data_IF_451564332910
#
_entry.id   IF_451564332910
#
_cell.length_a   1.000
_cell.length_b   1.000
_cell.length_c   1.000
_cell.angle_alpha   90.00
_cell.angle_beta   90.00
_cell.angle_gamma   90.00
#
_symmetry.space_group_name_H-M   'P 1'
#
loop_
_entity.id
_entity.type
_entity.pdbx_description
1 polymer ?
#
# COMPACT_ATOMS: atom_id res chain seq x y z
N UNK A 1 28.61 22.97 11.39
CA UNK A 1 28.11 22.04 12.31
C UNK A 1 26.71 21.73 11.74
N UNK A 2 26.67 20.30 10.89
CA UNK A 2 25.39 20.45 10.30
C UNK A 2 24.45 19.53 11.08
N UNK A 3 23.26 19.77 11.76
CA UNK A 3 22.29 19.17 12.60
C UNK A 3 21.50 19.06 11.39
N UNK A 4 21.57 17.30 10.89
CA UNK A 4 20.77 16.93 9.47
C UNK A 4 19.62 15.84 10.10
N UNK A 5 18.71 16.85 9.80
CA UNK A 5 17.49 16.23 10.47
C UNK A 5 17.15 14.86 10.55
N UNK A 6 17.37 13.96 11.59
CA UNK A 6 17.13 12.52 11.14
C UNK A 6 15.45 12.37 10.96
N UNK A 7 15.02 11.93 9.48
CA UNK A 7 13.94 11.04 9.58
C UNK A 7 14.19 9.64 9.67
N UNK A 8 13.30 9.10 10.60
CA UNK A 8 13.04 7.74 10.73
C UNK A 8 13.80 6.96 9.83
N UNK A 9 14.89 6.05 10.31
CA UNK A 9 15.88 5.09 9.76
C UNK A 9 14.91 4.43 9.00
N UNK A 10 14.81 4.35 7.94
CA UNK A 10 14.19 3.52 6.88
C UNK A 10 15.33 1.97 6.51
N UNK A 11 13.99 1.14 7.14
CA UNK A 11 14.95 -0.18 7.05
C UNK A 11 15.20 -0.03 5.19
N UNK A 12 16.67 -0.95 4.98
CA UNK A 12 17.33 -1.48 4.32
C UNK A 12 17.36 -3.09 4.39
N UNK A 13 16.60 -3.90 4.88
CA UNK A 13 16.27 -4.77 4.66
C UNK A 13 15.31 -5.71 3.51
N UNK A 14 15.92 -5.96 2.22
CA UNK A 14 15.42 -6.60 1.42
C UNK A 14 13.74 -7.19 1.40
N UNK A 15 13.09 -6.80 0.82
CA UNK A 15 11.34 -7.31 1.20
C UNK A 15 11.66 -8.41 0.56
N UNK A 16 10.71 -9.28 0.69
CA UNK A 16 11.09 -11.13 0.16
C UNK A 16 9.59 -11.16 0.50
N UNK A 17 9.14 -12.80 0.13
CA UNK A 17 7.92 -12.95 -0.57
C UNK A 17 7.29 -13.59 0.98
N UNK A 18 8.12 -13.87 1.61
CA UNK A 18 7.91 -13.64 3.67
C UNK A 18 7.47 -12.31 3.56
N UNK A 19 7.49 -11.61 3.61
CA UNK A 19 6.75 -10.01 4.22
C UNK A 19 5.73 -9.69 3.14
N UNK A 20 5.58 -10.15 2.01
CA UNK A 20 4.56 -10.15 1.37
C UNK A 20 3.27 -11.38 1.17
N UNK A 21 3.50 -12.35 2.09
CA UNK A 21 3.05 -12.98 2.70
C UNK A 21 2.33 -12.62 3.80
N UNK A 22 2.77 -11.79 4.83
CA UNK A 22 1.99 -11.43 6.03
C UNK A 22 1.59 -9.97 5.65
N UNK A 23 1.68 -9.50 4.76
CA UNK A 23 0.88 -8.15 4.16
C UNK A 23 -0.14 -8.69 3.37
N UNK A 24 -0.54 -9.87 3.03
CA UNK A 24 -1.50 -10.32 2.24
C UNK A 24 -1.99 -10.51 3.34
N UNK A 25 -1.88 -11.39 4.44
CA UNK A 25 -2.95 -11.79 6.06
C UNK A 25 -3.62 -10.11 6.36
N UNK A 26 -2.59 -9.34 6.40
CA UNK A 26 -3.06 -8.28 7.26
C UNK A 26 -3.97 -7.61 6.37
N UNK A 27 -3.80 -7.25 5.30
CA UNK A 27 -4.93 -7.33 4.27
C UNK A 27 -5.99 -8.14 4.07
N UNK A 28 -6.19 -9.12 4.21
CA UNK A 28 -7.50 -10.14 4.24
C UNK A 28 -8.14 -9.41 5.43
N UNK A 29 -7.38 -9.55 6.84
CA UNK A 29 -8.76 -9.29 8.28
C UNK A 29 -9.09 -7.93 7.47
N UNK A 30 -8.73 -7.29 7.38
CA UNK A 30 -8.95 -5.77 7.21
C UNK A 30 -10.20 -5.88 6.36
N UNK A 31 -10.16 -6.40 4.86
CA UNK A 31 -10.50 -7.02 3.89
C UNK A 31 -11.95 -7.49 4.61
N UNK A 32 -11.76 -8.72 5.59
CA UNK A 32 -13.32 -9.08 6.15
C UNK A 32 -14.19 -8.06 6.54
N UNK A 33 -13.55 -7.24 7.58
CA UNK A 33 -14.18 -6.22 8.03
C UNK A 33 -15.08 -4.77 7.08
N UNK A 34 -14.74 -4.86 6.07
CA UNK A 34 -14.86 -4.58 4.86
C UNK A 34 -16.63 -5.14 4.69
N UNK A 35 -16.09 -6.33 4.18
CA UNK A 35 -16.75 -7.51 3.59
C UNK A 35 -18.70 -7.43 4.67
N UNK A 36 -17.95 -7.28 5.71
CA UNK A 36 -19.30 -7.21 6.81
C UNK A 36 -19.94 -6.06 6.25
N UNK A 37 -19.44 -4.91 6.36
CA UNK A 37 -20.24 -3.52 6.27
C UNK A 37 -20.88 -3.30 4.25
N UNK A 38 -20.30 -4.06 3.94
CA UNK A 38 -20.11 -4.28 1.78
C UNK A 38 -20.60 -5.91 1.76
N UNK A 39 -21.05 -6.56 2.02
CA UNK A 39 -21.01 -7.99 1.21
C UNK A 39 -20.90 -8.01 -0.07
N UNK A 40 -21.57 -7.62 -0.83
CA UNK A 40 -21.89 -6.87 -2.20
C UNK A 40 -20.44 -7.05 -2.77
N UNK A 41 -19.06 -6.78 -2.19
CA UNK A 41 -17.90 -6.87 -2.81
C UNK A 41 -17.05 -8.36 -2.54
N UNK A 42 -18.01 -9.49 -2.00
CA UNK A 42 -17.50 -10.04 -2.05
C UNK A 42 -16.76 -11.36 -3.52
N UNK A 43 -16.06 -11.99 -3.40
CA UNK A 43 -16.18 -12.02 -4.57
C UNK A 43 -15.37 -11.17 -5.82
N UNK A 44 -15.55 -10.06 -5.00
CA UNK A 44 -14.83 -9.06 -6.51
C UNK A 44 -13.46 -8.72 -6.30
N UNK A 45 -12.58 -9.10 -5.14
CA UNK A 45 -11.11 -9.05 -4.98
C UNK A 45 -10.28 -9.20 -6.21
N UNK A 46 -9.89 -8.27 -6.98
CA UNK A 46 -9.23 -8.48 -8.54
C UNK A 46 -7.74 -8.71 -7.69
N UNK A 47 -6.61 -7.85 -6.71
CA UNK A 47 -5.84 -7.88 -6.63
C UNK A 47 -5.25 -7.56 -4.68
N UNK A 48 -4.02 -7.84 -4.76
CA UNK A 48 -3.72 -6.97 -3.53
C UNK A 48 -2.11 -6.62 -4.09
N UNK A 49 -1.55 -5.61 -3.65
CA UNK A 49 -0.57 -5.07 -4.03
C UNK A 49 0.56 -4.18 -3.05
N UNK A 50 1.71 -4.08 -3.02
CA UNK A 50 2.69 -3.36 -2.33
C UNK A 50 2.83 -2.26 -3.74
N UNK A 51 2.61 -0.94 -2.96
CA UNK A 51 2.90 0.34 -3.53
C UNK A 51 3.49 1.25 -2.73
N UNK A 52 3.86 2.45 -3.69
CA UNK A 52 4.93 3.52 -3.23
C UNK A 52 6.37 3.25 -2.56
N UNK A 53 6.90 3.62 -1.72
CA UNK A 53 8.35 3.58 -1.52
C UNK A 53 8.63 1.99 -0.97
N UNK A 54 7.54 1.55 -0.64
CA UNK A 54 8.03 0.02 -0.79
C UNK A 54 8.03 -1.28 -2.19
N UNK A 55 7.36 -0.86 -2.75
CA UNK A 55 7.68 -1.29 -3.90
C UNK A 55 8.34 -1.04 -4.55
N UNK A 56 9.08 0.25 -4.90
CA UNK A 56 10.71 0.98 -5.30
C UNK A 56 11.84 0.05 -4.38
N UNK A 57 11.56 -0.07 -2.82
CA UNK A 57 12.42 -0.96 -2.50
C UNK A 57 12.33 -2.26 -2.81
N UNK A 58 11.30 -2.79 -3.19
CA UNK A 58 11.54 -4.30 -3.84
C UNK A 58 12.16 -4.49 -4.97
N UNK A 59 12.11 -3.65 -5.74
CA UNK A 59 12.87 -3.74 -7.38
C UNK A 59 14.46 -2.92 -7.11
N UNK A 60 14.80 -2.22 -6.10
CA UNK A 60 15.95 -1.43 -6.20
C UNK A 60 16.76 -1.35 -5.12
N UNK A 61 16.32 -1.57 -4.05
CA UNK A 61 16.29 -2.11 -2.58
C UNK A 61 17.66 -0.59 -2.13
N UNK A 62 17.33 0.49 -2.99
CA UNK A 62 17.92 1.68 -2.19
C UNK A 62 17.74 3.04 -1.78
N UNK A 63 16.47 3.00 -1.98
CA UNK A 63 15.44 4.27 -0.80
C UNK A 63 15.32 3.33 1.00
N UNK A 64 15.11 2.10 0.76
CA UNK A 64 14.56 1.73 1.95
C UNK A 64 13.49 2.52 2.63
N UNK A 65 12.49 1.18 3.12
CA UNK A 65 11.24 1.72 3.89
C UNK A 65 10.48 2.12 4.89
N UNK A 66 9.86 3.26 4.93
CA UNK A 66 10.01 3.81 6.31
C UNK A 66 8.25 3.00 6.69
N UNK A 67 7.35 3.07 5.81
CA UNK A 67 5.89 2.46 6.21
C UNK A 67 5.74 1.64 4.72
N UNK A 68 4.56 0.79 4.68
CA UNK A 68 4.35 -0.09 3.60
C UNK A 68 2.68 0.23 3.39
N UNK A 69 2.89 0.69 1.93
CA UNK A 69 1.15 0.67 1.29
C UNK A 69 0.65 -0.34 0.75
N UNK A 70 -0.24 -0.83 1.69
CA UNK A 70 -1.10 -2.15 0.86
C UNK A 70 -2.17 -1.61 0.18
N UNK A 71 -2.42 -2.02 -1.58
CA UNK A 71 -3.82 -1.55 -1.66
C UNK A 71 -4.73 -2.85 -1.77
N UNK A 72 -5.81 -3.05 -1.62
CA UNK A 72 -6.85 -3.81 -2.38
C UNK A 72 -7.72 -3.35 -3.08
N UNK A 73 -7.23 -4.16 -5.14
CA UNK A 73 -8.45 -3.38 -5.83
C UNK A 73 -9.44 -4.50 -5.82
N UNK A 74 -10.96 -3.78 -6.16
CA UNK A 74 -11.93 -4.93 -6.26
C UNK A 74 -12.48 -4.25 -7.58
N UNK A 75 -13.18 -5.34 -8.40
CA UNK A 75 -14.36 -5.01 -9.69
C UNK A 75 -15.64 -4.37 -9.09
N UNK A 76 -15.99 -2.97 -9.39
CA UNK A 76 -16.98 -2.55 -9.29
C UNK A 76 -18.60 -3.59 -9.68
N UNK A 77 -19.45 -3.25 -9.00
CA UNK A 77 -20.47 -3.87 -9.02
C UNK A 77 -21.32 -2.99 -10.70
N UNK A 78 -21.75 -3.88 -11.37
CA UNK A 78 -22.37 -3.70 -12.84
C UNK A 78 -23.26 -2.13 -12.23
N UNK A 79 -23.33 -1.38 -12.66
CA UNK A 79 -23.86 0.28 -12.43
C UNK A 79 -23.43 1.26 -11.64
N UNK A 80 -22.20 0.64 -10.79
CA UNK A 80 -21.54 1.80 -9.73
C UNK A 80 -20.39 2.20 -10.07
N UNK A 81 -20.44 3.50 -10.37
CA UNK A 81 -19.50 4.35 -10.53
C UNK A 81 -18.32 4.69 -9.28
N UNK A 82 -18.78 4.30 -8.01
CA UNK A 82 -17.73 4.93 -6.87
C UNK A 82 -17.66 3.58 -6.23
N UNK A 83 -16.57 3.60 -5.88
CA UNK A 83 -16.29 2.40 -4.27
C UNK A 83 -16.29 3.36 -2.88
N UNK A 84 -17.15 2.69 -2.08
CA UNK A 84 -17.53 3.51 -1.10
C UNK A 84 -16.38 4.05 0.11
N UNK A 85 -15.25 2.86 -0.32
CA UNK A 85 -14.29 3.24 0.71
C UNK A 85 -12.71 3.71 -0.16
N UNK A 86 -13.02 4.37 -1.43
CA UNK A 86 -12.31 5.56 -1.73
C UNK A 86 -11.22 6.33 -1.73
N UNK A 87 -11.43 6.97 -0.02
CA UNK A 87 -10.69 7.69 0.60
C UNK A 87 -10.18 6.92 1.96
N UNK A 88 -10.53 6.10 2.14
CA UNK A 88 -10.75 5.25 3.42
C UNK A 88 -8.31 4.90 3.62
N UNK A 89 -8.03 5.56 4.45
CA UNK A 89 -6.86 5.33 4.74
C UNK A 89 -6.96 4.27 6.26
N UNK A 90 -6.39 2.94 6.30
CA UNK A 90 -6.15 2.15 7.93
C UNK A 90 -4.96 2.15 7.70
N UNK A 91 -4.01 3.01 9.28
CA UNK A 91 -3.01 2.78 9.80
C UNK A 91 -3.02 1.30 10.89
N UNK A 92 -2.07 0.19 10.25
CA UNK A 92 -2.14 -1.01 11.15
C UNK A 92 -0.56 -1.29 11.52
N UNK A 93 -0.07 -2.05 12.83
CA UNK A 93 1.03 -2.62 13.02
C UNK A 93 1.40 -4.30 12.07
N UNK A 94 2.70 -3.94 11.61
CA UNK A 94 3.36 -4.96 10.75
C UNK A 94 3.66 -5.94 11.65
N UNK A 95 4.11 -5.68 13.03
CA UNK A 95 4.37 -5.97 13.88
C UNK A 95 5.85 -6.67 13.98
N UNK A 96 6.60 -7.54 14.94
CA UNK A 96 7.67 -7.36 14.71
C UNK A 96 8.35 -8.48 13.88
N UNK A 97 9.32 -8.10 13.22
CA UNK A 97 10.32 -7.91 12.29
C UNK A 97 11.82 -7.66 11.78
N UNK A 98 12.54 -8.14 11.44
CA UNK A 98 13.72 -7.96 10.32
C UNK A 98 13.60 -6.58 9.83
N UNK A 99 11.92 -6.30 9.73
CA UNK A 99 12.26 -4.66 8.72
C UNK A 99 12.26 -3.48 9.80
N UNK A 100 12.50 -4.28 11.33
CA UNK A 100 12.57 -3.04 12.70
C UNK A 100 11.02 -2.17 12.71
N UNK A 101 11.16 -1.20 13.43
CA UNK A 101 9.98 -0.72 14.08
C UNK A 101 10.30 0.85 13.00
N UNK A 102 9.21 1.40 13.07
CA UNK A 102 9.14 2.86 12.69
C UNK A 102 8.75 3.87 13.87
N UNK A 103 10.12 4.72 14.35
CA UNK A 103 10.00 5.63 15.10
C UNK A 103 9.60 7.01 14.86
N UNK A 104 9.58 8.15 15.39
CA UNK A 104 9.05 8.87 14.90
C UNK A 104 10.14 10.25 15.33
N UNK A 105 9.80 11.40 15.01
CA UNK A 105 10.51 12.16 15.32
C UNK A 105 9.53 13.53 15.77
N UNK A 106 8.63 13.37 17.03
CA UNK A 106 7.59 14.95 17.31
C UNK A 106 8.09 15.61 17.32
N UNK A 107 9.31 16.14 17.60
CA UNK A 107 9.44 17.97 17.23
C UNK A 107 9.55 17.84 15.70
N UNK A 108 9.13 17.49 14.77
CA UNK A 108 8.82 17.05 13.40
C UNK A 108 7.31 17.49 12.60
N UNK A 109 6.37 17.06 14.01
CA UNK A 109 4.95 17.20 13.97
C UNK A 109 4.42 18.35 13.17
N UNK A 110 3.92 18.51 12.29
CA UNK A 110 3.23 19.86 11.75
C UNK A 110 1.85 20.72 11.88
N UNK A 111 1.26 19.29 13.19
CA UNK A 111 0.13 20.14 13.47
C UNK A 111 -0.17 19.23 15.16
N UNK A 112 -0.64 19.32 16.09
CA UNK A 112 -0.94 19.19 17.30
C UNK A 112 -1.63 17.60 17.25
N UNK A 113 -2.62 17.39 15.79
CA UNK A 113 -3.73 16.78 15.29
C UNK A 113 -2.26 15.27 15.00
N UNK A 114 -1.14 16.00 13.80
CA UNK A 114 0.08 14.96 13.75
C UNK A 114 0.78 14.08 14.66
N UNK A 115 1.27 14.87 15.59
CA UNK A 115 2.05 14.85 16.94
C UNK A 115 1.49 13.43 17.77
N UNK A 116 -0.09 13.64 17.76
CA UNK A 116 -1.18 13.04 18.67
C UNK A 116 -0.84 11.41 18.43
N UNK A 117 -1.27 11.56 16.38
CA UNK A 117 -1.33 10.34 15.48
C UNK A 117 0.29 9.98 15.84
N UNK A 118 1.36 10.49 15.61
CA UNK A 118 2.71 9.98 15.52
C UNK A 118 2.87 9.54 17.36
N UNK A 119 2.46 10.06 18.16
CA UNK A 119 2.44 9.61 19.79
C UNK A 119 1.60 7.88 19.93
N UNK A 120 0.35 8.13 19.50
CA UNK A 120 -0.51 6.88 19.19
C UNK A 120 0.40 5.67 18.57
N UNK A 121 0.89 5.69 17.10
CA UNK A 121 1.62 4.87 16.83
C UNK A 121 2.53 4.32 17.37
N UNK A 122 3.58 5.50 17.64
CA UNK A 122 4.88 5.08 18.68
C UNK A 122 4.37 4.10 20.09
N UNK A 123 2.95 4.22 20.41
CA UNK A 123 2.85 3.28 21.79
C UNK A 123 2.56 2.21 21.06
N UNK A 124 1.59 2.29 20.17
CA UNK A 124 0.34 0.95 19.87
C UNK A 124 1.39 -0.38 18.50
N UNK A 125 2.46 0.18 17.89
CA UNK A 125 2.76 -0.52 17.23
C UNK A 125 4.30 -0.79 17.75
N UNK A 126 4.25 -2.09 16.81
CA UNK A 126 5.66 -3.16 17.45
C UNK A 126 6.91 -3.30 16.19
N UNK A 127 6.00 -2.90 14.86
CA UNK A 127 6.83 -2.80 13.81
C UNK A 127 6.87 -1.84 13.16
N UNK A 128 6.77 -1.61 11.69
CA UNK A 128 6.58 -0.98 11.20
C UNK A 128 4.85 -0.58 10.53
N UNK A 129 4.67 0.53 10.00
CA UNK A 129 3.48 0.76 9.82
C UNK A 129 2.98 0.39 8.67
N UNK A 130 1.82 0.07 8.74
CA UNK A 130 1.16 -0.82 7.27
C UNK A 130 0.13 0.45 7.18
N UNK A 131 0.06 0.79 5.57
CA UNK A 131 -0.88 1.63 5.08
C UNK A 131 -1.85 1.02 4.32
N UNK A 132 -3.25 0.59 4.86
CA UNK A 132 -4.05 -0.28 4.12
C UNK A 132 -5.18 0.72 3.13
N UNK A 133 -5.42 0.49 2.12
CA UNK A 133 -5.96 1.36 0.98
C UNK A 133 -6.91 0.59 0.08
N UNK A 134 -7.80 0.82 -0.43
CA UNK A 134 -8.73 0.11 -0.91
C UNK A 134 -9.59 1.11 -2.11
N UNK A 135 -9.80 0.16 -3.50
CA UNK A 135 -9.85 0.95 -4.41
C UNK A 135 -10.89 0.23 -5.71
N UNK A 136 -11.78 0.62 -6.13
CA UNK A 136 -12.77 0.16 -7.24
C UNK A 136 -11.90 -0.02 -8.87
N UNK A 137 -12.04 -0.82 -9.39
CA UNK A 137 -11.79 -0.67 -10.74
C UNK A 137 -13.10 -1.56 -12.00
N UNK A 138 -13.24 -0.54 -13.09
CA UNK A 138 -14.08 -0.69 -14.07
C UNK A 138 -13.72 -1.80 -14.94
N UNK A 139 -13.76 -3.21 -14.29
CA UNK A 139 -13.57 -4.62 -14.58
C UNK A 139 -14.41 -5.64 -14.32
N UNK A 140 -14.20 -7.22 -15.00
CA UNK A 140 -14.30 -8.02 -14.46
C UNK A 140 -14.10 -8.42 -13.23
N UNK A 141 -14.62 -9.03 -12.17
CA UNK A 141 -13.79 -10.12 -11.00
C UNK A 141 -12.77 -10.98 -11.33
N UNK A 142 -12.74 -11.97 -12.24
CA UNK A 142 -11.96 -12.62 -13.16
C UNK A 142 -11.09 -11.94 -13.99
N UNK A 143 -10.63 -10.64 -14.09
CA UNK A 143 -9.60 -10.06 -15.27
C UNK A 143 -8.65 -10.04 -14.61
N UNK A 144 -7.68 -10.23 -15.74
CA UNK A 144 -6.59 -10.34 -15.44
C UNK A 144 -5.51 -9.49 -14.54
N UNK A 145 -5.13 -9.58 -13.11
CA UNK A 145 -4.76 -8.67 -12.24
C UNK A 145 -4.02 -7.28 -12.46
N UNK A 146 -2.91 -8.02 -13.50
CA UNK A 146 -1.58 -7.15 -13.93
C UNK A 146 -2.07 -6.30 -14.99
N UNK A 147 -3.17 -6.94 -16.06
CA UNK A 147 -3.63 -6.28 -17.12
C UNK A 147 -4.89 -4.69 -16.58
N UNK A 148 -5.29 -4.75 -15.82
CA UNK A 148 -6.38 -4.19 -15.19
C UNK A 148 -5.82 -3.15 -14.68
N UNK A 149 -4.75 -3.60 -13.47
CA UNK A 149 -4.09 -2.70 -13.09
C UNK A 149 -2.85 -1.59 -13.53
N UNK A 150 -2.33 -2.11 -14.73
CA UNK A 150 -1.35 -1.43 -15.67
C UNK A 150 -2.54 -0.40 -16.49
N UNK A 151 -3.40 -0.48 -17.15
CA UNK A 151 -4.32 0.07 -17.89
C UNK A 151 -5.29 1.14 -16.74
N UNK A 152 -5.71 0.66 -15.29
CA UNK A 152 -5.56 1.87 -14.31
C UNK A 152 -4.99 2.82 -14.22
N UNK A 153 -3.54 2.07 -13.85
CA UNK A 153 -2.13 3.36 -14.07
C UNK A 153 -2.25 3.90 -15.41
N UNK A 154 -1.90 3.37 -16.26
CA UNK A 154 -1.65 4.18 -17.50
C UNK A 154 -2.92 4.48 -18.34
N UNK A 155 -4.26 4.74 -17.62
CA UNK A 155 -4.98 5.73 -18.10
C UNK A 155 -5.43 7.28 -18.22
N UNK A 156 -4.01 7.76 -18.83
CA UNK A 156 -3.72 9.04 -19.20
C UNK A 156 -4.43 9.96 -18.25
N UNK A 157 -3.76 10.45 -17.08
CA UNK A 157 -3.49 11.39 -16.37
C UNK A 157 -4.09 12.47 -16.71
N UNK A 158 -5.21 12.48 -16.36
CA UNK A 158 -5.83 14.17 -15.78
C UNK A 158 -5.77 14.66 -14.86
N UNK A 159 -5.08 14.00 -13.98
CA UNK A 159 -4.55 14.53 -12.71
C UNK A 159 -3.21 13.85 -11.82
N UNK A 160 -1.90 14.81 -12.10
CA UNK A 160 -0.70 13.71 -11.83
C UNK A 160 -0.84 13.82 -10.25
N UNK A 161 -1.53 14.78 -9.65
CA UNK A 161 -1.80 14.48 -8.40
C UNK A 161 -2.60 13.31 -7.61
N UNK A 162 -3.17 12.30 -8.67
CA UNK A 162 -4.00 11.08 -7.83
C UNK A 162 -2.73 9.83 -7.55
N UNK A 163 -3.97 9.28 -6.99
CA UNK A 163 -3.39 7.65 -7.01
C UNK A 163 -2.33 6.94 -7.64
N UNK A 164 -3.42 7.01 -8.75
CA UNK A 164 -2.36 6.31 -10.12
C UNK A 164 -1.02 7.02 -10.13
N UNK A 165 -1.01 8.62 -10.26
CA UNK A 165 0.39 9.55 -10.51
C UNK A 165 1.01 8.51 -9.69
N UNK A 166 0.92 9.24 -8.16
CA UNK A 166 1.91 8.70 -6.97
C UNK A 166 2.80 7.19 -6.83
N UNK A 167 1.32 5.80 -7.67
CA UNK A 167 1.51 4.91 -7.69
C UNK A 167 2.93 4.54 -8.83
N UNK A 168 2.37 5.15 -9.86
CA UNK A 168 3.69 4.92 -10.94
C UNK A 168 5.07 5.32 -10.68
N UNK A 169 5.41 6.60 -10.06
CA UNK A 169 6.58 6.42 -9.53
C UNK A 169 7.41 5.97 -8.51
N UNK A 170 6.57 4.97 -7.74
CA UNK A 170 7.40 4.24 -6.79
C UNK A 170 6.83 2.51 -7.44
N UNK A 171 6.83 2.14 -8.14
CA UNK A 171 6.64 0.77 -8.55
C UNK A 171 5.55 0.05 -7.53
N UNK A 172 4.68 -0.85 -8.22
CA UNK A 172 3.44 -2.01 -7.87
C UNK A 172 3.93 -2.88 -8.03
N UNK A 173 3.98 -4.06 -7.18
CA UNK A 173 4.34 -5.94 -6.44
C UNK A 173 2.67 -6.40 -6.24
N UNK A 174 2.86 -7.34 -7.01
CA UNK A 174 1.62 -8.52 -6.93
C UNK A 174 1.82 -9.19 -5.49
N UNK A 175 0.85 -9.03 -4.35
CA UNK A 175 0.78 -9.48 -3.14
C UNK A 175 -0.01 -10.65 -3.34
N UNK A 176 -1.25 -10.37 -3.74
CA UNK A 176 -2.16 -11.58 -3.79
C UNK A 176 -3.32 -11.61 -5.16
N UNK A 177 -2.85 -12.33 -5.80
CA UNK A 177 -3.24 -14.03 -5.99
C UNK A 177 -2.06 -14.46 -5.17
N UNK A 178 -1.80 -15.53 -4.57
CA UNK A 178 -0.77 -15.66 -3.76
C UNK A 178 0.60 -16.82 -4.65
N UNK A 179 -0.31 -17.35 -5.52
CA UNK A 179 0.86 -17.68 -6.43
C UNK A 179 1.56 -17.31 -7.66
N UNK A 180 0.73 -15.81 -7.58
CA UNK A 180 1.38 -14.63 -8.18
C UNK A 180 2.42 -13.48 -7.84
N UNK A 181 2.48 -13.75 -6.23
CA UNK A 181 2.99 -13.04 -5.28
C UNK A 181 4.67 -12.30 -5.89
N UNK A 182 5.04 -11.66 -5.53
CA UNK A 182 6.26 -10.78 -5.64
C UNK A 182 5.99 -10.82 -7.60
N UNK A 183 5.33 -10.45 -8.39
CA UNK A 183 5.48 -10.51 -9.55
C UNK A 183 5.07 -9.03 -9.74
N UNK A 184 5.94 -8.17 -10.67
CA UNK A 184 6.55 -6.68 -11.15
C UNK A 184 5.09 -6.27 -11.74
N UNK A 185 4.18 -5.26 -11.40
CA UNK A 185 2.91 -5.14 -12.15
C UNK A 185 4.20 -3.68 -13.09
N UNK A 186 4.40 -2.90 -12.21
CA UNK A 186 4.74 -1.79 -12.43
C UNK A 186 6.15 -1.42 -12.07
N UNK A 187 6.98 -0.84 -12.99
CA UNK A 187 8.37 -0.70 -12.74
C UNK A 187 8.76 0.60 -13.47
N UNK A 188 8.26 2.29 -12.74
CA UNK A 188 9.19 3.59 -13.19
C UNK A 188 10.20 3.61 -13.66
N UNK A 189 11.37 2.61 -13.69
CA UNK A 189 12.14 2.55 -14.29
C UNK A 189 12.34 2.57 -15.60
N UNK A 190 11.73 1.66 -16.33
CA UNK A 190 11.63 0.84 -17.62
C UNK A 190 10.04 1.37 -18.05
N UNK A 191 9.25 1.59 -17.56
CA UNK A 191 7.66 1.57 -17.97
C UNK A 191 6.95 3.04 -17.81
N UNK A 192 7.72 3.93 -17.11
CA UNK A 192 7.74 5.35 -17.12
C UNK A 192 8.39 5.82 -17.96
#
# INVERSE_FOLDING_TARGET
>A
MATTAARSARSKVPLTKRHLARLSKIAAADREVFYERRPEYRGRLVAVVLAQGGGLHYLDRRNGVKDLDVWSFFALPPGEDRFPADRRTRHVDFGPSDLGRQRYDFAKARSPRQLAQWQKWHQEHEGRRVDLMMRGLHCKPNADPTDVIRDWLDQRIRKPRSSPGHLREAGVILIDPPDRRGEVIWDPRVDD
#
